data_IF_570051221762
#
_entry.id   IF_570051221762
#
_cell.length_a   1.000
_cell.length_b   1.000
_cell.length_c   1.000
_cell.angle_alpha   90.00
_cell.angle_beta   90.00
_cell.angle_gamma   90.00
#
_symmetry.space_group_name_H-M   'P 1'
#
loop_
_entity.id
_entity.type
_entity.pdbx_description
1 polymer ?
#
# COMPACT_ATOMS: atom_id res chain seq x y z
N UNK A 1 32.66 -2.23 -9.64
CA UNK A 1 31.93 -1.41 -8.50
C UNK A 1 30.72 -1.18 -9.64
N UNK A 2 29.43 -1.54 -9.02
CA UNK A 2 28.05 -0.55 -9.62
C UNK A 2 28.43 0.30 -8.69
N UNK A 3 28.52 1.80 -9.21
CA UNK A 3 28.30 3.05 -8.66
C UNK A 3 27.16 3.37 -8.13
N UNK A 4 27.14 3.57 -6.98
CA UNK A 4 25.68 3.89 -5.85
C UNK A 4 24.47 4.96 -7.01
N UNK A 5 24.35 4.72 -7.79
CA UNK A 5 23.56 5.38 -9.06
C UNK A 5 22.17 5.48 -8.35
N UNK A 6 21.97 6.96 -7.98
CA UNK A 6 20.88 7.18 -7.69
C UNK A 6 19.64 7.63 -8.67
N UNK A 7 18.31 7.39 -8.36
CA UNK A 7 17.47 7.54 -9.39
C UNK A 7 16.30 8.87 -8.94
N UNK A 8 15.55 9.62 -9.60
CA UNK A 8 15.21 10.79 -9.05
C UNK A 8 13.71 10.26 -9.45
N UNK A 9 12.51 10.38 -8.04
CA UNK A 9 11.21 10.04 -8.74
C UNK A 9 10.70 11.47 -9.08
N UNK A 10 9.80 11.94 -9.48
CA UNK A 10 9.09 13.51 -10.32
C UNK A 10 7.76 13.24 -9.69
N UNK A 11 7.38 13.96 -8.86
CA UNK A 11 5.73 13.51 -8.76
C UNK A 11 5.48 15.03 -8.28
N UNK A 12 4.01 15.46 -8.70
CA UNK A 12 3.92 17.02 -8.51
C UNK A 12 4.41 18.04 -8.42
N UNK A 13 5.85 17.95 -9.05
CA UNK A 13 6.53 18.85 -9.84
C UNK A 13 7.62 18.75 -8.85
N UNK A 14 7.46 18.03 -7.55
CA UNK A 14 8.25 17.77 -6.65
C UNK A 14 9.33 16.73 -6.94
N UNK A 15 10.69 16.49 -6.51
CA UNK A 15 11.59 15.48 -6.80
C UNK A 15 12.32 14.91 -5.20
N UNK A 16 12.05 13.56 -5.38
CA UNK A 16 12.82 12.40 -4.40
C UNK A 16 13.45 11.59 -4.99
N UNK A 17 15.02 11.19 -4.64
CA UNK A 17 16.31 10.91 -4.67
C UNK A 17 15.88 9.21 -3.32
N UNK A 18 16.74 8.16 -4.01
CA UNK A 18 17.21 6.86 -3.67
C UNK A 18 18.02 6.29 -4.67
N UNK A 19 18.44 5.31 -3.72
CA UNK A 19 19.81 4.70 -4.11
C UNK A 19 18.80 3.31 -5.30
N UNK A 20 19.47 3.27 -6.27
CA UNK A 20 18.84 2.42 -7.44
C UNK A 20 19.40 0.98 -6.65
N UNK A 21 20.57 0.87 -6.08
CA UNK A 21 20.67 -0.98 -5.70
C UNK A 21 19.85 -1.08 -4.48
N UNK A 22 19.65 -0.18 -3.57
CA UNK A 22 18.60 -0.52 -2.76
C UNK A 22 17.38 -0.90 -3.02
N UNK A 23 16.48 -0.01 -3.61
CA UNK A 23 15.48 -0.58 -4.28
C UNK A 23 15.57 -2.02 -5.33
N UNK A 24 16.03 -1.97 -6.03
CA UNK A 24 16.57 -3.44 -6.84
C UNK A 24 16.53 -4.44 -5.94
N UNK A 25 17.47 -4.72 -4.72
CA UNK A 25 17.52 -5.83 -3.90
C UNK A 25 16.02 -5.83 -2.52
N UNK A 26 14.76 -4.65 -3.03
CA UNK A 26 14.14 -4.61 -2.11
C UNK A 26 12.66 -4.79 -2.46
N UNK A 27 13.41 -5.02 -3.80
CA UNK A 27 11.80 -4.74 -4.56
C UNK A 27 12.01 -5.25 -6.17
N UNK A 28 11.42 -6.70 -6.61
CA UNK A 28 11.41 -6.96 -8.15
C UNK A 28 11.07 -6.55 -9.13
N UNK A 29 9.78 -5.11 -8.70
CA UNK A 29 9.26 -4.47 -9.83
C UNK A 29 10.34 -2.99 -9.67
N UNK A 30 11.10 -2.68 -9.08
CA UNK A 30 12.15 -1.51 -9.10
C UNK A 30 13.54 -2.41 -10.08
N UNK A 31 13.99 -3.70 -9.67
CA UNK A 31 14.78 -4.59 -10.59
C UNK A 31 14.25 -4.17 -12.15
N UNK A 32 13.23 -5.04 -12.78
CA UNK A 32 12.56 -4.76 -13.62
C UNK A 32 12.33 -3.63 -14.28
N UNK A 33 12.05 -2.56 -13.82
CA UNK A 33 12.03 -1.18 -14.10
C UNK A 33 13.05 -0.20 -14.75
N UNK A 34 13.95 -0.56 -14.04
CA UNK A 34 15.41 -0.37 -13.84
C UNK A 34 16.11 -0.58 -14.88
N UNK A 35 15.66 -2.28 -15.30
CA UNK A 35 17.08 -3.41 -16.31
C UNK A 35 16.10 -2.91 -17.47
N UNK A 36 14.85 -2.73 -17.95
CA UNK A 36 14.02 -3.33 -18.88
C UNK A 36 15.02 -2.10 -19.92
N UNK A 37 15.50 -0.91 -20.17
CA UNK A 37 16.30 -0.48 -21.09
C UNK A 37 15.07 0.31 -21.56
N UNK A 38 14.12 1.13 -20.63
CA UNK A 38 13.41 1.95 -21.03
C UNK A 38 14.09 3.83 -20.82
N UNK A 39 13.04 4.29 -21.16
CA UNK A 39 13.68 5.92 -20.77
C UNK A 39 13.79 6.29 -19.58
N UNK A 40 13.61 5.78 -18.28
CA UNK A 40 13.67 6.20 -17.21
C UNK A 40 14.92 5.16 -16.80
N UNK A 41 15.75 4.44 -17.27
CA UNK A 41 17.10 3.59 -17.60
C UNK A 41 17.78 4.71 -17.70
N UNK A 42 17.73 5.48 -18.89
CA UNK A 42 18.49 6.46 -19.63
C UNK A 42 18.97 7.86 -18.59
N UNK A 43 17.55 8.10 -18.13
CA UNK A 43 17.54 9.71 -17.67
C UNK A 43 17.87 9.72 -16.27
N UNK A 44 18.06 8.64 -15.41
CA UNK A 44 17.77 8.52 -14.34
C UNK A 44 16.23 9.36 -13.42
N UNK A 45 15.89 9.49 -14.44
CA UNK A 45 14.01 10.20 -13.45
C UNK A 45 13.37 9.10 -14.15
N UNK A 46 12.33 9.25 -12.71
CA UNK A 46 10.69 8.42 -12.94
C UNK A 46 9.70 9.62 -12.54
N UNK A 47 9.00 9.41 -13.47
CA UNK A 47 7.71 10.33 -13.19
C UNK A 47 6.86 9.17 -12.35
N UNK A 48 5.92 9.61 -11.45
CA UNK A 48 5.33 9.31 -10.54
C UNK A 48 3.92 9.92 -10.57
N UNK A 49 2.86 9.33 -11.06
CA UNK A 49 0.95 10.02 -11.67
C UNK A 49 0.17 9.82 -10.40
N UNK A 50 0.60 7.97 -10.11
CA UNK A 50 -0.71 7.93 -9.40
C UNK A 50 -0.27 7.39 -7.87
N UNK A 51 0.78 7.92 -7.34
CA UNK A 51 0.50 7.74 -5.76
C UNK A 51 0.77 9.40 -5.35
N UNK A 52 0.50 9.45 -4.64
CA UNK A 52 0.74 10.86 -3.92
C UNK A 52 2.16 10.99 -3.14
N UNK A 53 2.64 12.17 -3.32
CA UNK A 53 4.36 12.51 -2.74
C UNK A 53 4.54 12.06 -1.03
N UNK A 54 3.62 12.62 -0.42
CA UNK A 54 3.78 11.56 0.86
C UNK A 54 3.88 10.39 1.13
N UNK A 55 2.89 9.47 0.11
CA UNK A 55 2.80 8.10 0.03
C UNK A 55 4.34 7.29 -0.32
N UNK A 56 5.02 8.30 -1.52
CA UNK A 56 6.04 8.14 -2.05
C UNK A 56 7.27 8.11 -1.32
N UNK A 57 7.23 8.96 -0.80
CA UNK A 57 7.88 9.37 0.55
C UNK A 57 8.18 8.41 1.76
N UNK A 58 6.83 7.91 2.35
CA UNK A 58 6.99 6.81 3.17
C UNK A 58 7.85 5.82 2.76
N UNK A 59 7.45 5.29 1.55
CA UNK A 59 7.41 4.42 0.68
C UNK A 59 9.47 4.41 0.86
N UNK A 60 9.49 4.63 0.04
CA UNK A 60 10.92 5.04 0.32
C UNK A 60 11.62 5.24 1.67
N UNK A 61 11.47 5.64 2.01
CA UNK A 61 11.64 6.02 3.91
C UNK A 61 11.97 4.41 4.19
N UNK A 62 10.88 3.92 4.03
CA UNK A 62 10.64 2.33 4.85
C UNK A 62 11.85 1.22 3.73
N UNK A 63 12.14 1.58 2.61
CA UNK A 63 13.00 0.69 1.66
C UNK A 63 14.32 1.07 2.35
N UNK A 64 14.81 2.57 2.83
CA UNK A 64 16.11 2.94 3.26
C UNK A 64 16.21 2.45 4.79
N UNK A 65 15.09 2.38 5.74
CA UNK A 65 15.31 1.90 6.89
C UNK A 65 14.88 0.91 7.23
N UNK A 66 13.77 0.18 6.59
CA UNK A 66 13.18 -1.02 7.57
C UNK A 66 12.05 -0.76 8.06
N UNK A 67 11.66 0.65 8.42
CA UNK A 67 11.37 1.28 9.63
C UNK A 67 10.00 2.01 9.21
N UNK A 68 8.52 2.15 9.44
CA UNK A 68 7.81 3.33 8.93
C UNK A 68 8.00 4.42 9.63
N UNK A 69 7.64 5.78 9.29
CA UNK A 69 7.55 6.90 10.02
C UNK A 69 6.16 6.85 11.07
N UNK A 70 6.00 7.59 11.87
CA UNK A 70 4.94 7.89 12.78
C UNK A 70 4.34 8.13 12.48
N UNK A 71 3.79 9.51 11.20
CA UNK A 71 2.45 9.21 10.13
C UNK A 71 2.07 8.58 9.64
N UNK A 72 2.60 7.10 9.58
CA UNK A 72 1.77 5.94 8.68
C UNK A 72 0.79 5.42 10.46
N UNK A 73 1.70 5.40 11.35
CA UNK A 73 1.07 4.86 12.34
C UNK A 73 -0.25 5.50 13.47
N UNK A 74 -0.55 7.08 12.53
CA UNK A 74 -1.37 7.23 13.31
C UNK A 74 -2.45 7.36 12.81
N UNK A 75 -2.54 7.87 11.10
CA UNK A 75 -3.22 7.99 10.39
C UNK A 75 -3.58 6.67 8.81
N UNK A 76 -5.60 5.92 9.25
CA UNK A 76 -5.43 4.98 8.60
C UNK A 76 -5.85 5.14 7.31
N UNK A 77 -5.72 6.21 6.59
CA UNK A 77 -6.11 6.60 5.21
C UNK A 77 -4.14 6.67 4.47
N UNK A 78 -3.64 7.05 5.51
CA UNK A 78 -2.10 6.90 4.81
C UNK A 78 -1.55 5.31 4.90
N UNK A 79 -2.02 4.45 5.70
CA UNK A 79 -1.70 3.38 5.76
C UNK A 79 -2.67 2.09 4.50
N UNK A 80 -4.09 2.80 4.35
CA UNK A 80 -4.55 1.95 3.30
C UNK A 80 -3.61 2.64 1.85
N UNK A 81 -3.32 4.00 1.53
CA UNK A 81 -2.90 4.13 0.34
C UNK A 81 -1.47 3.56 0.11
N UNK A 82 -0.76 3.21 1.96
CA UNK A 82 0.63 2.42 1.54
C UNK A 82 0.19 1.32 1.19
N UNK A 83 -0.84 0.69 1.34
CA UNK A 83 -1.29 -1.07 1.02
C UNK A 83 -1.53 -0.96 -0.85
N UNK A 84 -2.05 0.12 -1.38
CA UNK A 84 -1.88 0.33 -2.39
C UNK A 84 -0.84 0.85 -3.55
N UNK A 85 1.01 1.03 -2.87
CA UNK A 85 1.41 1.76 -3.23
C UNK A 85 2.55 0.21 -2.94
N UNK A 86 2.49 -0.46 -2.15
CA UNK A 86 3.28 -1.77 -1.50
C UNK A 86 2.69 -3.06 -2.26
N UNK A 87 1.20 -2.61 -2.64
CA UNK A 87 0.77 -4.10 -3.78
C UNK A 87 1.57 -3.82 -4.99
N UNK A 88 1.78 -2.27 -5.54
CA UNK A 88 2.36 -2.09 -7.11
C UNK A 88 3.47 -2.40 -7.14
N UNK A 89 4.29 -2.28 -6.08
CA UNK A 89 5.86 -2.16 -6.18
C UNK A 89 6.35 -3.19 -4.98
N UNK A 90 5.42 -4.83 -5.15
CA UNK A 90 5.56 -5.89 -4.49
C UNK A 90 6.43 -5.53 -3.40
N UNK A 91 6.23 -4.89 -2.57
CA UNK A 91 6.43 -4.58 -0.90
C UNK A 91 6.06 -5.68 0.11
N UNK A 92 5.73 -7.00 0.13
CA UNK A 92 5.58 -7.59 1.23
C UNK A 92 5.29 -7.48 2.38
N UNK A 93 6.28 -6.94 2.86
CA UNK A 93 6.68 -6.48 4.42
C UNK A 93 5.47 -5.65 4.64
N UNK A 94 6.37 -4.31 4.16
CA UNK A 94 5.17 -3.07 4.02
C UNK A 94 3.95 -3.21 4.17
N UNK A 95 3.44 -3.80 3.14
CA UNK A 95 2.01 -4.21 2.74
C UNK A 95 1.13 -5.05 3.87
N UNK A 96 1.92 -6.11 4.57
CA UNK A 96 1.87 -6.71 5.88
C UNK A 96 1.95 -5.40 7.05
N UNK A 97 2.49 -4.97 7.33
CA UNK A 97 2.57 -3.78 8.37
C UNK A 97 1.46 -2.82 8.23
N UNK A 98 0.91 -2.61 7.43
CA UNK A 98 0.24 -1.64 6.87
C UNK A 98 -1.37 -2.60 7.12
N UNK A 99 -1.48 -3.24 7.03
CA UNK A 99 -2.03 -4.44 7.03
C UNK A 99 -2.75 -4.18 8.41
N UNK A 100 -2.16 -5.07 9.34
CA UNK A 100 -1.68 -4.93 10.56
C UNK A 100 -1.90 -3.19 11.46
N UNK A 101 -1.79 -2.63 10.84
CA UNK A 101 -2.38 -1.13 11.52
C UNK A 101 -4.08 -0.64 10.91
N UNK A 102 -4.57 -1.43 9.75
CA UNK A 102 -5.82 -1.12 9.61
C UNK A 102 -6.39 -2.35 10.47
N UNK A 103 -5.77 -3.69 10.85
CA UNK A 103 -6.64 -4.47 11.40
C UNK A 103 -7.17 -3.44 13.25
N UNK A 104 -6.32 -3.43 13.47
CA UNK A 104 -5.97 -2.46 15.02
C UNK A 104 -7.14 -1.25 15.21
N UNK A 105 -7.48 -0.60 14.58
CA UNK A 105 -8.58 0.39 13.87
C UNK A 105 -9.76 -0.17 13.06
N UNK A 106 -10.24 -1.55 12.92
CA UNK A 106 -11.34 -1.93 12.47
C UNK A 106 -12.36 -2.44 13.73
N UNK A 107 -13.59 -1.73 13.35
CA UNK A 107 -14.65 -1.93 14.41
C UNK A 107 -16.07 -2.45 13.82
N UNK A 108 -17.10 -2.34 14.16
CA UNK A 108 -17.94 -3.02 13.77
C UNK A 108 -18.63 -2.37 12.47
N UNK A 109 -18.30 -0.99 13.05
CA UNK A 109 -19.19 0.18 11.85
C UNK A 109 -18.48 0.36 10.37
N UNK A 110 -16.71 -0.36 10.55
CA UNK A 110 -16.06 -0.03 9.40
C UNK A 110 -15.63 -1.05 8.95
N UNK A 111 -15.92 -2.07 9.41
CA UNK A 111 -15.38 -3.61 9.05
C UNK A 111 -15.59 -3.60 7.16
N UNK A 112 -17.30 -3.47 7.02
CA UNK A 112 -17.45 -3.58 5.65
C UNK A 112 -16.24 -3.00 4.97
N UNK A 113 -16.49 -1.57 4.93
CA UNK A 113 -15.37 -1.08 4.15
C UNK A 113 -13.95 -1.37 4.22
N UNK A 114 -13.80 -1.84 4.89
CA UNK A 114 -12.04 -2.58 5.21
C UNK A 114 -12.44 -3.61 4.51
N UNK A 115 -13.13 -4.64 4.41
CA UNK A 115 -13.27 -5.90 3.62
C UNK A 115 -13.59 -5.66 2.20
N UNK A 116 -14.09 -4.63 1.49
CA UNK A 116 -14.52 -4.05 0.09
C UNK A 116 -12.88 -3.20 -0.19
N UNK A 117 -12.06 -2.60 0.70
CA UNK A 117 -10.89 -1.88 0.31
C UNK A 117 -10.03 -3.48 0.59
N UNK A 118 -9.76 -4.10 1.21
CA UNK A 118 -8.86 -5.34 1.63
C UNK A 118 -9.39 -6.72 0.35
N UNK A 119 -10.22 -6.54 -0.28
CA UNK A 119 -10.52 -7.44 -1.59
C UNK A 119 -9.94 -6.72 -2.98
N UNK A 120 -10.32 -4.92 -3.41
CA UNK A 120 -9.83 -4.52 -3.96
C UNK A 120 -8.28 -4.18 -4.59
N UNK A 121 -7.44 -4.25 -3.40
CA UNK A 121 -5.88 -4.31 -3.32
C UNK A 121 -5.39 -5.26 -2.81
N UNK A 122 -6.06 -6.78 -3.22
CA UNK A 122 -5.44 -7.86 -2.53
C UNK A 122 -4.40 -7.98 -1.04
N UNK A 123 -5.24 -7.34 -0.16
CA UNK A 123 -4.91 -6.76 1.08
C UNK A 123 -5.25 -8.81 1.91
N UNK A 124 -4.31 -9.36 1.67
CA UNK A 124 -5.16 -10.95 2.10
C UNK A 124 -5.19 -10.92 3.73
N UNK A 125 -4.22 -10.74 4.66
CA UNK A 125 -4.40 -11.14 5.51
C UNK A 125 -5.54 -9.91 6.25
N UNK A 126 -5.62 -8.27 5.91
CA UNK A 126 -6.74 -7.88 6.10
C UNK A 126 -8.15 -7.84 5.86
N UNK A 127 -8.29 -8.77 4.27
CA UNK A 127 -9.40 -9.69 4.18
C UNK A 127 -9.75 -10.55 4.64
N UNK A 128 -8.55 -11.53 5.45
CA UNK A 128 -9.13 -12.84 6.19
C UNK A 128 -9.37 -11.94 7.72
N UNK A 129 -9.16 -11.30 7.90
CA UNK A 129 -9.29 -10.86 9.41
C UNK A 129 -10.89 -10.33 9.23
N UNK A 130 -10.99 -9.44 8.35
CA UNK A 130 -12.00 -8.57 8.08
C UNK A 130 -13.31 -10.06 7.80
N UNK A 131 -13.16 -11.09 7.08
CA UNK A 131 -14.49 -11.77 6.84
C UNK A 131 -14.85 -12.75 8.13
N UNK A 132 -13.11 -12.77 9.32
CA UNK A 132 -13.49 -13.78 10.26
C UNK A 132 -14.32 -12.90 11.60
N UNK A 133 -13.75 -11.48 11.98
CA UNK A 133 -14.69 -10.64 12.38
C UNK A 133 -16.29 -10.39 11.97
N UNK A 134 -16.48 -10.19 10.47
CA UNK A 134 -17.79 -9.88 10.31
C UNK A 134 -18.45 -11.12 10.86
N UNK A 135 -18.15 -12.59 10.34
CA UNK A 135 -18.70 -13.77 10.80
C UNK A 135 -19.16 -13.73 12.62
N UNK A 136 -17.50 -13.42 13.23
CA UNK A 136 -17.95 -13.59 14.68
C UNK A 136 -19.08 -12.18 15.45
N UNK A 137 -19.37 -11.19 14.90
CA UNK A 137 -20.50 -9.96 15.55
C UNK A 137 -21.32 -9.81 14.04
N UNK A 138 -21.70 -11.16 13.39
CA UNK A 138 -22.79 -10.89 12.43
C UNK A 138 -23.78 -10.23 13.20
N UNK A 139 -24.33 -10.61 14.04
CA UNK A 139 -25.80 -9.69 14.22
C UNK A 139 -25.53 -8.64 14.55
N UNK A 140 -24.64 -8.03 14.76
CA UNK A 140 -24.55 -6.45 15.14
C UNK A 140 -23.98 -5.75 13.69
N UNK A 141 -23.45 -6.44 12.92
CA UNK A 141 -23.14 -5.90 11.30
C UNK A 141 -24.02 -5.92 10.12
N UNK A 142 -25.01 -7.06 10.40
CA UNK A 142 -25.57 -7.22 9.23
C UNK A 142 -26.61 -5.99 9.10
N UNK A 143 -27.40 -5.36 9.91
CA UNK A 143 -28.16 -4.32 9.55
C UNK A 143 -27.53 -2.84 9.68
N UNK A 144 -26.27 -2.88 9.97
CA UNK A 144 -25.46 -1.29 9.46
C UNK A 144 -25.73 -1.29 7.83
N UNK A 145 -25.89 0.79 7.86
CA UNK A 145 -26.08 0.83 6.36
C UNK A 145 -24.84 0.33 5.44
N UNK A 146 -23.73 0.36 6.01
CA UNK A 146 -22.33 -0.15 5.29
C UNK A 146 -22.34 -1.46 5.10
N UNK A 147 -22.57 -2.58 5.73
CA UNK A 147 -22.89 -3.78 5.40
C UNK A 147 -23.66 -3.92 4.31
N UNK A 148 -25.13 -3.01 4.59
CA UNK A 148 -26.29 -3.39 3.52
C UNK A 148 -25.53 -2.80 2.09
N UNK A 149 -25.02 -1.65 2.34
CA UNK A 149 -24.04 -1.30 0.95
C UNK A 149 -23.30 -2.18 -0.05
N UNK A 150 -22.68 -2.78 1.02
CA UNK A 150 -21.85 -4.17 0.00
C UNK A 150 -22.16 -5.16 0.02
N UNK A 151 -23.48 -5.69 0.56
CA UNK A 151 -24.16 -6.76 -0.13
C UNK A 151 -24.86 -6.01 -1.19
N UNK A 152 -24.74 -4.57 -1.55
CA UNK A 152 -26.07 -4.57 -2.73
C UNK A 152 -25.28 -4.03 -3.70
N UNK A 153 -24.28 -3.48 -3.48
CA UNK A 153 -23.30 -3.32 -4.46
C UNK A 153 -21.76 -4.01 -4.86
N UNK A 154 -21.63 -5.20 -3.85
CA UNK A 154 -20.04 -6.14 -4.29
C UNK A 154 -21.12 -7.45 -3.69
N UNK A 155 -22.01 -7.74 -4.19
CA UNK A 155 -21.99 -9.65 -3.25
C UNK A 155 -21.17 -10.41 -3.83
N UNK A 156 -20.71 -9.99 -5.23
CA UNK A 156 -19.43 -10.78 -5.50
C UNK A 156 -18.34 -10.94 -4.45
N UNK A 157 -18.17 -9.95 -3.75
CA UNK A 157 -16.49 -9.54 -3.47
C UNK A 157 -16.85 -10.56 -1.58
N UNK A 158 -18.13 -11.08 -1.52
CA UNK A 158 -18.44 -12.13 -0.41
C UNK A 158 -18.05 -13.52 -0.56
#
# INVERSE_FOLDING_TARGET
>A
NKSDSLITFVIDGKRLQASKALLCLKSEVFEAMFNCGLKESVNNEVEITDIKYNILQQLLFFLQTGYLSENVQTDIKVACELIIAAEKYDLKDLKLICEGHVIKNTTKDNVAEHLKFARLNNATVLLKYALDFIKLYFRDIMDTPNFITLMQEYHELL
#
